data_IF_849306662006
#
_entry.id   IF_849306662006
#
_cell.length_a   1.000
_cell.length_b   1.000
_cell.length_c   1.000
_cell.angle_alpha   90.00
_cell.angle_beta   90.00
_cell.angle_gamma   90.00
#
_symmetry.space_group_name_H-M   'P 1'
#
loop_
_entity.id
_entity.type
_entity.pdbx_description
1 polymer ?
#
# COMPACT_ATOMS: atom_id res chain seq x y z
N UNK A 1 -9.20 -16.90 -22.55
CA UNK A 1 -7.96 -15.95 -23.23
C UNK A 1 -7.85 -14.85 -22.25
N UNK A 2 -6.43 -14.46 -21.95
CA UNK A 2 -5.84 -13.56 -21.20
C UNK A 2 -5.67 -12.51 -21.97
N UNK A 3 -6.22 -11.38 -22.54
CA UNK A 3 -5.68 -10.05 -23.34
C UNK A 3 -4.90 -9.37 -22.42
N UNK A 4 -3.77 -8.56 -22.98
CA UNK A 4 -3.06 -8.19 -22.01
C UNK A 4 -1.90 -7.18 -23.20
N UNK A 5 -1.50 -5.95 -22.69
CA UNK A 5 -0.95 -5.00 -22.95
C UNK A 5 0.21 -5.45 -22.31
N UNK A 6 1.67 -5.44 -22.98
CA UNK A 6 2.84 -5.56 -22.51
C UNK A 6 3.94 -4.86 -23.15
N UNK A 7 3.90 -3.85 -22.33
CA UNK A 7 5.57 -3.02 -22.95
C UNK A 7 7.07 -3.25 -22.12
N UNK A 8 7.46 -3.90 -23.08
CA UNK A 8 9.05 -4.80 -22.48
C UNK A 8 9.84 -3.46 -21.77
N UNK A 9 9.91 -2.39 -22.15
CA UNK A 9 10.56 -1.49 -21.74
C UNK A 9 10.24 0.04 -22.21
N UNK A 10 9.45 0.49 -20.91
CA UNK A 10 8.56 1.48 -21.18
C UNK A 10 7.28 1.78 -20.51
N UNK A 11 6.34 2.77 -21.01
CA UNK A 11 4.96 3.14 -20.26
C UNK A 11 4.07 2.47 -21.05
N UNK A 12 3.17 1.44 -20.41
CA UNK A 12 1.90 0.86 -20.89
C UNK A 12 1.12 1.81 -21.29
N UNK A 13 0.76 2.79 -19.94
CA UNK A 13 -0.34 3.37 -20.51
C UNK A 13 0.12 4.94 -20.52
N UNK A 14 0.40 6.12 -21.58
CA UNK A 14 0.99 7.16 -21.20
C UNK A 14 -0.37 8.05 -21.67
N UNK A 15 -1.44 8.60 -21.32
CA UNK A 15 -2.37 9.71 -20.59
C UNK A 15 -1.80 11.41 -20.60
N UNK A 16 -2.01 11.74 -21.76
CA UNK A 16 -1.82 13.55 -22.27
C UNK A 16 -3.13 14.12 -21.89
N UNK A 17 -2.30 15.52 -21.36
CA UNK A 17 -3.45 16.60 -20.81
C UNK A 17 -4.44 16.58 -21.99
N UNK A 18 -5.64 16.87 -21.45
CA UNK A 18 -6.84 17.36 -21.74
C UNK A 18 -7.47 15.59 -22.29
N UNK A 19 -7.30 14.85 -21.79
CA UNK A 19 -7.89 13.64 -22.18
C UNK A 19 -8.17 12.69 -20.85
N UNK A 20 -9.72 12.04 -20.69
CA UNK A 20 -10.11 11.31 -20.29
C UNK A 20 -9.55 9.58 -20.34
N UNK A 21 -9.36 8.61 -20.04
CA UNK A 21 -9.53 7.46 -20.05
C UNK A 21 -10.21 6.29 -18.79
N UNK A 22 -10.45 5.41 -19.29
CA UNK A 22 -11.05 4.52 -18.45
C UNK A 22 -10.52 2.85 -19.20
N UNK A 23 -9.98 2.20 -18.22
CA UNK A 23 -9.17 0.87 -18.95
C UNK A 23 -9.84 -0.07 -18.00
N UNK A 24 -10.84 -1.42 -18.36
CA UNK A 24 -11.48 -2.43 -17.72
C UNK A 24 -10.65 -3.65 -18.00
N UNK A 25 -9.77 -3.99 -17.24
CA UNK A 25 -9.00 -5.56 -17.34
C UNK A 25 -9.29 -6.68 -16.39
N UNK A 26 -10.50 -7.42 -17.63
CA UNK A 26 -10.97 -8.96 -16.91
C UNK A 26 -9.64 -10.17 -17.14
N UNK A 27 -9.13 -10.49 -16.16
CA UNK A 27 -7.77 -11.97 -16.21
C UNK A 27 -6.92 -11.10 -17.48
N UNK A 28 -6.75 -10.07 -17.00
CA UNK A 28 -5.83 -9.20 -18.01
C UNK A 28 -4.45 -8.89 -17.44
N UNK A 29 -3.26 -8.75 -18.97
CA UNK A 29 -2.52 -8.37 -17.95
C UNK A 29 -2.13 -7.13 -18.72
N UNK A 30 -1.84 -5.94 -17.62
CA UNK A 30 -1.23 -4.51 -18.34
C UNK A 30 0.21 -4.24 -17.52
N UNK A 31 1.40 -4.34 -18.64
CA UNK A 31 2.68 -4.15 -17.54
C UNK A 31 3.81 -3.47 -18.60
N UNK A 32 4.21 -2.36 -17.67
CA UNK A 32 5.14 -2.09 -18.30
C UNK A 32 6.60 -1.52 -17.63
N UNK A 33 7.92 -1.01 -17.75
CA UNK A 33 8.59 -0.36 -16.72
C UNK A 33 7.63 0.80 -15.85
N UNK A 34 7.09 1.59 -16.36
CA UNK A 34 5.81 2.57 -16.24
C UNK A 34 4.34 1.74 -16.08
N UNK A 35 3.33 1.29 -15.20
CA UNK A 35 2.08 1.03 -15.83
C UNK A 35 1.61 2.03 -16.51
N UNK A 36 1.54 3.59 -15.78
CA UNK A 36 0.82 4.81 -15.75
C UNK A 36 1.29 5.70 -15.93
N UNK A 37 1.36 6.95 -16.72
CA UNK A 37 2.13 7.60 -16.42
C UNK A 37 1.49 8.74 -17.19
N UNK A 38 1.06 10.26 -16.50
CA UNK A 38 0.16 11.34 -16.61
C UNK A 38 0.52 12.33 -16.31
N UNK A 39 0.42 13.64 -16.98
CA UNK A 39 0.31 15.06 -16.47
C UNK A 39 1.46 15.44 -17.05
N UNK A 40 2.51 14.92 -18.00
CA UNK A 40 3.39 15.14 -18.94
C UNK A 40 3.54 15.59 -20.15
N UNK A 41 3.83 16.93 -20.25
CA UNK A 41 3.37 17.44 -21.73
C UNK A 41 2.28 18.05 -22.73
N UNK A 42 1.88 18.69 -23.86
CA UNK A 42 2.72 19.85 -24.05
C UNK A 42 2.19 20.87 -24.07
N UNK A 43 0.42 21.24 -24.39
CA UNK A 43 0.15 22.08 -24.26
C UNK A 43 -0.45 23.16 -23.41
N UNK A 44 -0.10 24.32 -22.76
CA UNK A 44 -0.71 25.26 -21.62
C UNK A 44 -2.29 25.09 -21.94
N UNK A 45 -2.46 24.75 -20.50
CA UNK A 45 -4.07 25.23 -20.05
C UNK A 45 -4.92 24.03 -20.17
N UNK A 46 -4.64 22.70 -20.24
CA UNK A 46 -5.56 21.77 -19.57
C UNK A 46 -4.78 20.42 -18.94
N UNK A 47 -5.20 20.01 -18.24
CA UNK A 47 -4.98 18.93 -17.13
C UNK A 47 -5.60 17.50 -17.44
N UNK A 48 -5.17 16.95 -17.44
CA UNK A 48 -5.62 15.04 -17.69
C UNK A 48 -6.96 15.05 -17.00
N UNK A 49 -7.97 14.69 -17.26
CA UNK A 49 -9.13 14.54 -16.32
C UNK A 49 -8.79 13.25 -16.05
N UNK A 50 -9.72 12.46 -16.15
CA UNK A 50 -10.39 11.24 -15.82
C UNK A 50 -9.86 10.45 -15.81
N UNK A 51 -8.62 9.82 -15.03
CA UNK A 51 -7.75 8.51 -15.36
C UNK A 51 -7.75 7.53 -14.61
N UNK A 52 -8.69 6.64 -15.00
CA UNK A 52 -8.91 5.05 -13.98
C UNK A 52 -8.38 3.60 -14.41
N UNK A 53 -7.99 2.50 -13.85
CA UNK A 53 -7.29 1.16 -14.18
C UNK A 53 -8.14 0.66 -13.26
N UNK A 54 -9.19 -0.03 -14.11
CA UNK A 54 -10.31 -0.88 -13.44
C UNK A 54 -9.61 -2.39 -13.58
N UNK A 55 -9.35 -3.43 -12.70
CA UNK A 55 -8.60 -4.79 -12.59
C UNK A 55 -9.53 -5.59 -11.89
N UNK A 56 -10.34 -6.71 -12.61
CA UNK A 56 -10.85 -7.79 -12.17
C UNK A 56 -10.41 -9.16 -12.32
N UNK A 57 -10.72 -10.31 -11.43
CA UNK A 57 -10.94 -11.53 -11.95
C UNK A 57 -9.26 -11.90 -12.69
N UNK A 58 -8.16 -11.96 -11.53
CA UNK A 58 -7.07 -12.64 -11.55
C UNK A 58 -6.17 -11.96 -12.52
N UNK A 59 -6.33 -10.37 -12.64
CA UNK A 59 -5.59 -9.56 -13.57
C UNK A 59 -4.46 -8.83 -13.33
N UNK A 60 -3.47 -8.59 -13.72
CA UNK A 60 -1.98 -8.52 -13.12
C UNK A 60 -1.72 -7.16 -14.00
N UNK A 61 -1.66 -6.36 -13.05
CA UNK A 61 -0.84 -5.12 -13.49
C UNK A 61 0.79 -4.95 -13.24
N UNK A 62 1.60 -4.58 -13.90
CA UNK A 62 2.79 -4.50 -13.64
C UNK A 62 3.69 -3.53 -13.82
N UNK A 63 4.37 -2.50 -13.13
CA UNK A 63 5.05 -1.08 -13.48
C UNK A 63 4.71 -0.08 -12.60
N UNK A 64 5.44 0.81 -12.13
CA UNK A 64 5.05 1.96 -11.89
C UNK A 64 4.36 3.45 -12.09
N UNK A 65 3.92 4.13 -11.11
CA UNK A 65 2.58 4.97 -11.89
C UNK A 65 3.43 6.35 -11.46
N UNK A 66 3.42 7.37 -12.33
CA UNK A 66 4.15 8.73 -12.20
C UNK A 66 3.26 9.43 -12.72
N UNK A 67 2.60 10.04 -11.78
CA UNK A 67 1.40 11.73 -12.13
C UNK A 67 2.01 12.44 -11.52
N UNK A 68 1.98 13.57 -12.44
CA UNK A 68 2.16 14.90 -11.82
C UNK A 68 0.69 15.60 -11.86
N UNK A 69 0.81 15.34 -10.48
CA UNK A 69 -0.54 16.30 -9.69
C UNK A 69 -1.31 17.51 -10.39
N UNK A 70 -0.58 18.03 -10.36
CA UNK A 70 -0.50 19.67 -10.88
C UNK A 70 -1.40 19.72 -12.14
N UNK A 71 -1.01 18.95 -13.11
CA UNK A 71 -1.87 18.60 -14.55
C UNK A 71 -2.35 17.71 -14.65
N UNK A 72 -2.73 16.50 -13.60
CA UNK A 72 -3.84 15.73 -13.66
C UNK A 72 -5.50 15.89 -12.33
N UNK A 73 -6.41 16.21 -12.92
CA UNK A 73 -7.35 16.57 -12.31
C UNK A 73 -8.02 15.27 -11.35
N UNK A 74 -8.02 13.74 -12.19
CA UNK A 74 -8.40 12.51 -11.07
C UNK A 74 -7.49 10.91 -11.61
N UNK A 75 -7.12 10.59 -10.69
CA UNK A 75 -5.97 9.59 -11.22
C UNK A 75 -6.68 8.03 -9.92
N UNK A 76 -7.23 7.07 -10.76
CA UNK A 76 -7.12 6.01 -9.90
C UNK A 76 -6.91 4.52 -10.32
N UNK A 77 -6.76 3.62 -9.46
CA UNK A 77 -6.19 2.29 -9.83
C UNK A 77 -7.40 1.56 -8.95
N UNK A 78 -8.34 0.35 -8.99
CA UNK A 78 -8.74 -0.34 -8.52
C UNK A 78 -8.53 -1.61 -8.86
N UNK A 79 -8.59 -2.33 -7.90
CA UNK A 79 -8.46 -3.35 -7.99
C UNK A 79 -9.16 -4.60 -7.13
N UNK A 80 -9.58 -6.03 -7.58
CA UNK A 80 -10.64 -6.84 -7.29
C UNK A 80 -10.61 -7.81 -7.76
N UNK A 81 -11.40 -9.09 -7.68
CA UNK A 81 -11.09 -9.89 -8.17
C UNK A 81 -10.37 -11.20 -7.63
N UNK A 82 -9.32 -11.07 -6.64
CA UNK A 82 -7.91 -11.52 -7.31
C UNK A 82 -6.89 -10.85 -7.77
N UNK A 83 -7.01 -9.84 -8.09
CA UNK A 83 -6.17 -8.86 -8.88
C UNK A 83 -4.59 -8.63 -8.24
N UNK A 84 -3.32 -7.94 -8.87
CA UNK A 84 -2.23 -8.00 -8.33
C UNK A 84 -1.97 -6.57 -8.78
N UNK A 85 -1.28 -5.78 -8.56
CA UNK A 85 0.05 -4.92 -8.76
C UNK A 85 0.70 -4.96 -8.16
N UNK A 86 1.81 -4.97 -9.09
CA UNK A 86 3.26 -4.80 -8.49
C UNK A 86 3.97 -3.92 -9.03
N UNK A 87 4.37 -3.13 -8.39
CA UNK A 87 5.20 -1.33 -8.91
C UNK A 87 5.19 -0.60 -7.04
N UNK A 88 5.55 0.48 -7.66
CA UNK A 88 5.18 1.72 -6.45
C UNK A 88 4.59 2.96 -7.48
N UNK A 89 4.11 3.88 -6.70
CA UNK A 89 3.07 5.17 -6.78
C UNK A 89 3.19 6.07 -6.74
N UNK A 90 4.26 7.05 -7.59
CA UNK A 90 4.39 8.26 -7.29
C UNK A 90 2.81 9.12 -7.79
N UNK A 91 2.45 10.04 -6.72
CA UNK A 91 1.11 10.62 -6.59
C UNK A 91 -0.04 10.24 -7.05
N UNK A 92 -0.27 9.19 -7.00
CA UNK A 92 -1.77 8.93 -7.43
C UNK A 92 -2.81 9.37 -6.61
N UNK A 93 -4.09 9.62 -6.67
CA UNK A 93 -4.80 9.99 -6.02
C UNK A 93 -5.81 8.93 -5.51
N UNK A 94 -6.22 7.82 -6.29
CA UNK A 94 -6.87 6.79 -5.09
C UNK A 94 -6.48 5.59 -5.79
N UNK A 95 -6.35 4.68 -4.82
CA UNK A 95 -5.96 3.38 -4.75
C UNK A 95 -7.32 2.24 -3.76
N UNK A 96 -7.95 1.62 -4.24
CA UNK A 96 -8.93 1.20 -3.68
C UNK A 96 -8.30 -1.18 -4.02
N UNK A 97 -8.35 -1.42 -3.26
CA UNK A 97 -8.07 -2.79 -2.89
C UNK A 97 -9.31 -3.41 -2.52
N UNK A 98 -10.04 -4.54 -3.26
CA UNK A 98 -11.24 -5.09 -3.21
C UNK A 98 -11.18 -6.45 -3.28
N UNK A 99 -11.74 -7.67 -2.64
CA UNK A 99 -11.83 -9.18 -3.41
C UNK A 99 -10.66 -9.44 -3.10
N UNK A 100 -9.97 -9.70 -1.98
CA UNK A 100 -8.68 -10.41 -2.31
C UNK A 100 -7.51 -10.06 -2.84
N UNK A 101 -7.57 -8.71 -3.30
CA UNK A 101 -6.90 -8.60 -4.38
C UNK A 101 -5.41 -7.82 -3.22
N UNK A 102 -4.14 -7.42 -4.35
CA UNK A 102 -2.81 -7.29 -3.63
C UNK A 102 -2.18 -5.91 -4.36
N UNK A 103 -1.77 -5.54 -3.73
CA UNK A 103 -0.78 -4.28 -3.87
C UNK A 103 0.53 -4.67 -3.44
N UNK A 104 1.41 -5.16 -4.46
CA UNK A 104 3.25 -5.88 -4.35
C UNK A 104 3.66 -4.02 -4.35
N UNK A 105 4.05 -3.35 -3.50
CA UNK A 105 4.98 -2.35 -3.15
C UNK A 105 6.30 -2.60 -3.10
N UNK A 106 6.84 -1.90 -4.22
CA UNK A 106 7.92 -2.36 -4.35
C UNK A 106 9.19 -1.29 -4.39
N UNK A 107 8.99 0.05 -3.58
CA UNK A 107 9.60 0.85 -3.90
C UNK A 107 8.47 2.44 -2.87
N UNK A 108 9.30 3.17 -2.33
CA UNK A 108 8.76 4.57 -1.69
C UNK A 108 7.70 5.09 -2.17
N UNK A 109 6.75 5.29 -1.72
CA UNK A 109 4.88 5.24 -2.65
C UNK A 109 4.36 6.12 -2.06
N UNK A 110 3.84 7.10 -2.87
CA UNK A 110 2.71 8.04 -1.93
C UNK A 110 1.09 7.99 -2.91
N UNK A 111 0.24 7.68 -2.21
CA UNK A 111 -1.08 7.93 -2.47
C UNK A 111 -2.17 8.79 -2.03
N UNK A 112 -3.17 9.28 -2.18
CA UNK A 112 -4.08 10.39 -1.82
C UNK A 112 -4.62 9.29 -0.47
N UNK A 113 -5.99 8.70 -1.25
CA UNK A 113 -7.00 8.09 -0.46
C UNK A 113 -6.77 6.77 -0.80
N UNK A 114 -6.19 5.70 0.10
CA UNK A 114 -6.25 4.41 0.12
C UNK A 114 -7.36 3.44 0.66
N UNK A 115 -7.95 2.76 0.26
CA UNK A 115 -8.86 1.86 0.53
C UNK A 115 -8.38 0.51 0.46
N UNK A 116 -8.77 -0.39 1.58
CA UNK A 116 -8.37 -1.64 1.38
C UNK A 116 -9.32 -2.61 2.13
N UNK A 117 -10.08 -3.13 1.23
CA UNK A 117 -11.46 -4.11 2.23
C UNK A 117 -10.81 -5.53 1.78
N UNK A 118 -10.69 -6.71 2.47
CA UNK A 118 -10.55 -7.88 2.50
C UNK A 118 -9.18 -8.20 1.35
N UNK A 119 -8.46 -7.48 1.81
CA UNK A 119 -6.96 -7.16 0.70
C UNK A 119 -6.31 -6.97 1.09
N UNK A 120 -4.65 -6.83 0.63
CA UNK A 120 -3.78 -6.76 1.46
C UNK A 120 -2.51 -5.78 0.75
N UNK A 121 -1.69 -4.99 1.13
CA UNK A 121 -0.73 -4.55 1.09
C UNK A 121 0.53 -5.51 1.50
N UNK A 122 1.41 -5.45 0.44
CA UNK A 122 2.64 -6.34 0.61
C UNK A 122 3.79 -5.31 0.44
N UNK A 123 4.46 -4.62 1.46
CA UNK A 123 5.66 -3.89 0.83
C UNK A 123 6.55 -5.08 0.29
N UNK A 124 7.14 -5.30 -0.92
CA UNK A 124 8.24 -6.29 -0.97
C UNK A 124 9.58 -5.65 0.02
N UNK A 125 10.36 -6.92 0.38
CA UNK A 125 11.77 -6.94 0.66
C UNK A 125 12.68 -6.71 -0.63
N UNK A 126 13.32 -5.47 0.13
CA UNK A 126 14.38 -5.22 -0.65
C UNK A 126 15.66 -5.11 0.49
N UNK A 127 16.78 -6.09 -0.04
CA UNK A 127 18.09 -6.17 1.16
C UNK A 127 19.02 -4.64 0.76
N UNK A 128 18.16 -3.65 -0.07
CA UNK A 128 19.44 -2.26 -0.26
C UNK A 128 18.34 -0.86 0.43
N UNK A 129 17.36 -1.13 1.07
CA UNK A 129 16.67 -0.23 1.42
C UNK A 129 15.55 -0.80 2.07
N UNK A 130 14.66 -0.18 3.24
CA UNK A 130 13.52 0.18 3.43
C UNK A 130 12.42 0.69 3.00
N UNK A 131 11.25 0.53 3.30
CA UNK A 131 10.18 1.46 2.57
C UNK A 131 9.40 1.95 2.68
N UNK A 132 8.97 3.45 2.44
CA UNK A 132 8.02 4.31 2.97
C UNK A 132 7.12 4.75 2.02
N UNK A 133 5.63 3.58 2.70
CA UNK A 133 3.89 4.13 1.99
C UNK A 133 3.77 5.17 2.87
N UNK A 134 3.36 6.82 2.16
CA UNK A 134 2.64 7.63 2.47
C UNK A 134 1.09 7.90 1.65
N UNK A 135 0.36 8.52 2.69
CA UNK A 135 -0.86 8.08 2.77
C UNK A 135 -1.56 9.21 2.85
N UNK A 136 -1.67 11.08 1.90
CA UNK A 136 -1.55 11.73 2.24
C UNK A 136 -2.89 12.02 2.34
N UNK A 137 -3.86 12.09 2.39
CA UNK A 137 -5.16 11.95 2.86
C UNK A 137 -5.86 10.77 3.78
N UNK A 138 -7.01 10.43 3.25
CA UNK A 138 -7.70 9.12 4.23
C UNK A 138 -7.30 7.54 3.96
N UNK A 139 -6.68 6.82 5.31
CA UNK A 139 -7.00 5.61 4.79
C UNK A 139 -8.03 5.37 5.34
N UNK A 140 -8.78 4.03 4.51
CA UNK A 140 -10.14 3.18 5.21
C UNK A 140 -9.85 1.57 4.83
N UNK A 141 -9.92 1.17 5.75
CA UNK A 141 -9.54 -0.88 5.99
C UNK A 141 -10.98 -1.54 6.68
N UNK A 142 -11.03 -2.50 5.94
CA UNK A 142 -11.84 -3.05 6.60
C UNK A 142 -11.66 -4.61 6.23
N UNK A 143 -10.90 -5.74 7.12
CA UNK A 143 -10.03 -6.95 6.81
C UNK A 143 -9.18 -6.61 6.48
N UNK A 144 -8.29 -5.54 6.67
CA UNK A 144 -6.92 -5.09 5.45
C UNK A 144 -5.77 -6.07 6.19
N UNK A 145 -4.69 -6.38 4.95
CA UNK A 145 -3.87 -7.44 6.10
C UNK A 145 -2.37 -6.13 5.46
N UNK A 146 -1.40 -5.49 5.94
CA UNK A 146 -0.41 -5.19 5.99
C UNK A 146 1.01 -6.19 6.07
N UNK A 147 1.90 -5.98 5.41
CA UNK A 147 3.26 -6.74 5.32
C UNK A 147 4.15 -5.94 5.37
N UNK A 148 4.66 -6.07 6.64
CA UNK A 148 6.27 -5.08 6.54
C UNK A 148 7.53 -5.53 7.05
N UNK A 149 8.35 -5.30 6.84
CA UNK A 149 9.95 -5.42 6.81
C UNK A 149 10.55 -4.70 7.97
N UNK A 150 11.61 -5.66 8.83
CA UNK A 150 12.07 -4.94 10.05
C UNK A 150 13.48 -5.56 10.21
N UNK A 151 14.88 -4.95 10.01
CA UNK A 151 15.98 -5.53 10.58
C UNK A 151 16.18 -5.87 11.78
N UNK A 152 15.63 -6.30 12.90
CA UNK A 152 15.51 -6.28 14.37
C UNK A 152 16.83 -6.09 15.22
N UNK A 153 17.06 -4.69 15.43
CA UNK A 153 19.01 -4.67 16.04
C UNK A 153 18.53 -3.38 17.36
N UNK A 154 17.19 -3.40 17.65
CA UNK A 154 17.06 -2.92 18.65
C UNK A 154 16.19 -1.27 18.35
N UNK A 155 16.59 -0.58 19.36
CA UNK A 155 15.40 0.92 19.01
C UNK A 155 15.84 1.34 17.99
N UNK A 156 17.06 1.98 17.09
CA UNK A 156 17.52 1.59 15.72
C UNK A 156 17.51 1.05 14.51
N UNK A 157 16.58 0.17 14.86
CA UNK A 157 16.10 -0.70 13.48
C UNK A 157 15.39 -0.57 12.38
N UNK A 158 16.44 -0.47 11.44
CA UNK A 158 16.06 -0.47 9.95
C UNK A 158 14.59 -0.70 9.85
N UNK A 159 13.42 0.10 9.52
CA UNK A 159 12.05 -1.19 8.99
C UNK A 159 11.50 -0.10 8.11
N UNK A 160 10.63 -1.15 7.68
CA UNK A 160 9.40 -0.27 6.54
C UNK A 160 8.42 0.48 7.24
N UNK A 161 7.90 1.75 6.72
CA UNK A 161 7.43 2.70 7.68
C UNK A 161 5.96 2.71 6.74
N UNK A 162 4.77 3.36 7.56
CA UNK A 162 3.24 3.52 6.89
C UNK A 162 3.39 4.71 7.28
N UNK A 163 2.97 5.95 6.93
CA UNK A 163 3.01 7.32 7.03
C UNK A 163 1.58 7.45 6.14
N UNK A 164 0.26 8.19 7.35
CA UNK A 164 -0.92 8.45 7.25
C UNK A 164 -1.04 9.83 7.59
N UNK A 165 -1.29 10.92 6.66
CA UNK A 165 -1.44 12.41 7.21
C UNK A 165 -2.92 12.90 7.27
N UNK A 166 -3.80 11.42 6.73
CA UNK A 166 -5.37 12.16 6.91
C UNK A 166 -5.63 11.30 8.19
N UNK A 167 -6.81 11.15 8.00
CA UNK A 167 -8.05 10.34 8.56
C UNK A 167 -7.89 8.33 8.78
N UNK A 168 -7.75 7.63 9.94
CA UNK A 168 -7.53 6.32 9.44
C UNK A 168 -9.26 5.91 10.15
N UNK A 169 -9.82 5.36 9.38
CA UNK A 169 -11.18 4.25 9.24
C UNK A 169 -11.51 3.16 9.62
N UNK A 170 -11.45 2.14 10.12
CA UNK A 170 -11.28 0.26 10.37
C UNK A 170 -9.98 0.47 10.75
N UNK A 171 -10.04 -0.92 10.69
CA UNK A 171 -9.09 -2.10 11.09
C UNK A 171 -8.07 -2.98 10.47
N UNK A 172 -7.02 -2.98 10.56
CA UNK A 172 -5.53 -3.15 9.90
C UNK A 172 -4.96 -4.49 10.44
N UNK A 173 -4.57 -5.68 10.20
CA UNK A 173 -3.52 -7.13 10.55
C UNK A 173 -2.12 -6.67 10.33
N UNK A 174 -1.33 -6.39 11.05
CA UNK A 174 0.01 -5.53 10.90
C UNK A 174 0.79 -7.27 10.74
N UNK A 175 1.18 -8.12 9.94
CA UNK A 175 2.25 -8.35 9.70
C UNK A 175 3.73 -8.10 9.69
N UNK A 176 4.71 -8.45 10.56
CA UNK A 176 6.11 -7.77 10.84
C UNK A 176 7.05 -9.00 10.36
N UNK A 177 7.69 -9.31 8.79
CA UNK A 177 8.69 -9.62 8.73
C UNK A 177 10.20 -9.65 9.37
N UNK A 178 10.92 -10.12 10.00
CA UNK A 178 12.40 -10.52 10.48
C UNK A 178 13.29 -10.50 8.99
N UNK A 179 14.01 -9.51 8.51
CA UNK A 179 14.59 -9.48 7.58
C UNK A 179 16.34 -9.35 8.10
N UNK A 180 15.94 -9.45 8.81
CA UNK A 180 18.03 -9.19 9.57
C UNK A 180 17.92 -8.97 10.93
N UNK A 181 19.01 -8.99 11.66
CA UNK A 181 19.65 -8.77 12.80
C UNK A 181 18.82 -9.51 13.78
N UNK A 182 19.19 -9.78 15.19
CA UNK A 182 19.10 -10.92 16.44
C UNK A 182 17.64 -10.46 16.87
N UNK A 183 16.87 -10.06 16.76
CA UNK A 183 15.97 -9.99 17.81
C UNK A 183 16.54 -9.25 18.62
N UNK A 184 17.16 -7.66 18.56
CA UNK A 184 17.65 -7.31 20.16
C UNK A 184 16.19 -6.96 20.25
N UNK A 185 16.19 -6.77 22.13
CA UNK A 185 14.86 -5.85 22.36
C UNK A 185 15.19 -4.58 22.29
N UNK A 186 13.91 -3.80 22.24
CA UNK A 186 13.67 -2.61 21.98
C UNK A 186 13.55 -2.13 23.43
N UNK A 187 13.99 -0.60 23.73
CA UNK A 187 13.99 0.42 24.84
C UNK A 187 12.58 1.06 24.59
N UNK A 188 12.27 1.76 23.85
CA UNK A 188 11.27 2.59 23.44
C UNK A 188 10.43 2.00 22.60
N UNK A 189 10.74 1.19 21.82
CA UNK A 189 9.97 0.48 20.64
C UNK A 189 10.12 1.04 19.43
N UNK A 190 9.76 0.33 18.77
CA UNK A 190 10.06 0.32 16.67
C UNK A 190 8.71 1.16 16.04
N UNK A 191 8.99 2.32 15.74
CA UNK A 191 7.36 3.14 14.82
C UNK A 191 7.55 2.63 13.66
N UNK A 192 6.50 1.82 13.50
CA UNK A 192 6.18 1.51 12.33
C UNK A 192 5.25 2.19 11.53
N UNK A 193 4.15 2.66 12.10
CA UNK A 193 3.19 3.49 11.59
C UNK A 193 3.04 4.69 12.17
N UNK A 194 2.58 5.66 11.95
CA UNK A 194 2.25 7.46 12.18
C UNK A 194 1.12 7.70 11.55
N UNK A 195 0.29 8.24 12.07
CA UNK A 195 -0.81 9.28 11.65
C UNK A 195 -0.97 10.20 12.60
N UNK A 196 -1.08 11.00 11.73
CA UNK A 196 -1.43 12.46 11.86
C UNK A 196 -2.50 13.28 12.07
N UNK A 197 -3.55 12.72 11.38
CA UNK A 197 -5.25 12.52 11.28
C UNK A 197 -5.71 11.99 12.76
N UNK A 198 -7.13 12.10 12.78
CA UNK A 198 -7.88 11.16 13.58
C UNK A 198 -7.97 9.32 13.40
N UNK A 199 -8.06 8.66 14.28
CA UNK A 199 -7.86 6.85 14.52
C UNK A 199 -9.27 6.88 14.69
N UNK A 200 -9.97 6.12 13.93
CA UNK A 200 -11.20 5.95 13.89
C UNK A 200 -11.56 4.36 13.83
N UNK A 201 -10.17 3.38 14.54
CA UNK A 201 -9.88 1.81 14.16
C UNK A 201 -8.59 1.58 15.05
N UNK A 202 -8.24 0.62 14.69
CA UNK A 202 -6.85 -0.65 15.20
C UNK A 202 -5.86 -0.90 14.72
N UNK A 203 -4.78 -0.85 14.69
CA UNK A 203 -3.61 -1.54 13.57
C UNK A 203 -2.94 -2.93 14.80
N UNK A 204 -3.81 -3.70 14.52
CA UNK A 204 -3.46 -4.94 15.44
C UNK A 204 -1.86 -6.10 14.83
N UNK A 205 -1.13 -6.47 15.78
CA UNK A 205 0.72 -6.52 14.93
C UNK A 205 0.03 -8.37 15.12
N UNK A 206 -0.31 -9.13 13.97
CA UNK A 206 -0.28 -10.59 13.92
C UNK A 206 1.14 -10.94 14.48
N UNK A 207 1.29 -11.19 15.68
CA UNK A 207 2.60 -12.34 16.39
C UNK A 207 2.79 -13.52 15.82
N UNK A 208 3.62 -13.56 15.20
CA UNK A 208 4.13 -14.85 14.61
C UNK A 208 3.80 -16.37 15.04
N UNK A 209 2.70 -17.28 15.02
CA UNK A 209 1.86 -17.55 15.85
C UNK A 209 3.58 -19.04 15.94
N UNK A 210 4.64 -18.85 16.48
CA UNK A 210 5.02 -19.89 17.28
C UNK A 210 4.86 -19.97 18.77
N UNK A 211 4.40 -21.16 18.83
CA UNK A 211 3.92 -21.83 19.99
C UNK A 211 3.08 -21.04 21.02
N UNK A 212 1.61 -21.68 20.65
CA UNK A 212 0.38 -21.18 21.45
C UNK A 212 0.20 -22.19 22.44
N UNK A 213 1.08 -22.04 23.60
CA UNK A 213 0.33 -22.65 24.51
C UNK A 213 -0.74 -21.88 25.71
N UNK A 214 -1.59 -21.96 25.77
CA UNK A 214 -2.97 -21.96 26.91
C UNK A 214 -3.33 -20.80 27.37
N UNK A 215 -2.50 -20.18 27.37
CA UNK A 215 -2.30 -18.65 28.69
C UNK A 215 -3.12 -17.65 27.86
N UNK A 216 -3.80 -17.56 26.86
CA UNK A 216 -4.11 -16.08 26.15
C UNK A 216 -5.72 -16.17 26.14
N UNK A 217 -6.43 -17.04 26.89
CA UNK A 217 -7.92 -16.72 27.33
C UNK A 217 -8.45 -15.83 28.15
N UNK A 218 -7.33 -15.08 28.81
CA UNK A 218 -7.82 -14.52 30.28
C UNK A 218 -7.39 -13.22 30.19
N UNK A 219 -7.02 -12.87 29.00
CA UNK A 219 -6.63 -11.27 28.65
C UNK A 219 -7.53 -10.11 27.95
N UNK A 220 -8.81 -10.69 27.76
CA UNK A 220 -9.85 -10.01 26.78
C UNK A 220 -10.71 -9.22 27.66
N UNK A 221 -10.64 -9.01 28.99
CA UNK A 221 -11.40 -7.65 29.56
C UNK A 221 -10.46 -6.84 30.40
N UNK A 222 -10.27 -5.46 29.64
CA UNK A 222 -10.58 -4.16 30.55
C UNK A 222 -8.35 -4.19 30.06
N UNK A 223 -8.37 -3.12 29.15
CA UNK A 223 -7.10 -2.48 29.00
C UNK A 223 -7.59 -0.67 28.07
N UNK A 224 -7.92 0.05 28.19
CA UNK A 224 -8.01 1.34 27.81
C UNK A 224 -7.06 1.47 26.67
N UNK A 225 -7.19 2.63 25.38
CA UNK A 225 -6.24 2.65 25.04
C UNK A 225 -5.63 3.83 25.08
N UNK A 226 -4.27 3.88 25.97
CA UNK A 226 -3.99 4.77 26.09
C UNK A 226 -1.95 4.67 26.41
N UNK A 227 -1.02 4.57 25.41
CA UNK A 227 0.10 4.54 25.58
C UNK A 227 0.31 3.35 25.62
N UNK A 228 0.69 2.14 25.31
CA UNK A 228 1.75 1.12 25.56
C UNK A 228 2.59 0.30 24.66
N UNK A 229 3.72 0.91 24.02
CA UNK A 229 4.46 0.67 23.48
C UNK A 229 5.65 0.17 24.48
N UNK A 230 5.58 -0.99 25.64
CA UNK A 230 6.15 -1.63 26.53
C UNK A 230 6.52 -3.00 26.50
N UNK A 231 7.65 -3.23 25.54
CA UNK A 231 8.39 -4.80 26.27
C UNK A 231 7.57 -5.78 24.84
N UNK A 232 8.05 -6.00 23.59
CA UNK A 232 8.56 -6.77 22.72
C UNK A 232 10.15 -7.12 22.47
N UNK A 233 9.80 -8.61 23.33
CA UNK A 233 10.81 -9.69 23.25
C UNK A 233 11.87 -9.43 22.02
#
# INVERSE_FOLDING_TARGET
MNTGIVATDGIAVNVLTGTDINIEADNAVLSGTTLLKTGYSTTEGSAAGSVVLNSTNHSLFTGNVDIDRSQTADSQINLSGNSVWIGASSGLLTLTLNDNSQWNLMDNSSVDTLTVNNSEINIAYNPAKFTVLTINGNYNADSATLKMNVALEGDASATDKLHIVGDVNGNTDVAVNNVGGSGAQTIQGLILIQVDGAVNGDFFILRRRLEETQEFSARRHHLDMRQVFSTLL
#
